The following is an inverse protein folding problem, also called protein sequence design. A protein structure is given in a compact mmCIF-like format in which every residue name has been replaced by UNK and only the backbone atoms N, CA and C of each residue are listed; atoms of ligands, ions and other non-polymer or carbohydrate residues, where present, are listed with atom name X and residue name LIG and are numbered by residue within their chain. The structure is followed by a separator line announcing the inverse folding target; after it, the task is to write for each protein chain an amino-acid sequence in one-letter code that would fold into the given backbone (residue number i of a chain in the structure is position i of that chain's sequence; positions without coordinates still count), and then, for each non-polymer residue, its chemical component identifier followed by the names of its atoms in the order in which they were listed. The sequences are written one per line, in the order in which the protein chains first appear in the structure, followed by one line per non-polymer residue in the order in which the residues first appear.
data_IF_102148119405
#
_entry.id   IF_102148119405
#
_cell.length_a   1.000
_cell.length_b   1.000
_cell.length_c   1.000
_cell.angle_alpha   90.00
_cell.angle_beta   90.00
_cell.angle_gamma   90.00
#
_symmetry.space_group_name_H-M   'P 1'
#
loop_
_entity.id
_entity.type
_entity.pdbx_description
1 polymer ?
#
# COMPACT_ATOMS: atom_id res chain seq x y z
N UNK A 1 -33.69 -0.60 -47.78
CA UNK A 1 -33.38 -1.24 -46.58
C UNK A 1 -32.29 -1.62 -46.18
N UNK A 2 -31.09 -0.67 -46.39
CA UNK A 2 -29.66 -0.67 -46.03
C UNK A 2 -29.23 0.32 -45.33
N UNK A 3 -29.79 1.26 -45.27
CA UNK A 3 -29.26 2.25 -44.22
C UNK A 3 -29.82 2.46 -43.12
N UNK A 4 -30.94 1.30 -42.27
CA UNK A 4 -31.25 1.26 -40.98
C UNK A 4 -30.20 -0.02 -40.29
N UNK A 5 -29.33 -0.87 -41.13
CA UNK A 5 -29.07 -1.38 -40.82
C UNK A 5 -27.76 -1.38 -40.29
N UNK A 6 -26.87 -0.62 -41.14
CA UNK A 6 -25.76 0.01 -40.91
C UNK A 6 -26.08 1.32 -40.15
N UNK A 7 -26.84 1.73 -39.41
CA UNK A 7 -27.14 2.93 -38.44
C UNK A 7 -27.00 1.91 -37.08
N UNK A 8 -27.96 0.77 -37.03
CA UNK A 8 -27.66 -0.07 -35.77
C UNK A 8 -26.17 -0.54 -35.85
N UNK A 9 -25.69 -1.16 -36.78
CA UNK A 9 -23.98 -1.80 -36.83
C UNK A 9 -22.97 -0.70 -35.69
N UNK A 10 -23.47 0.77 -36.31
CA UNK A 10 -22.63 1.45 -36.09
C UNK A 10 -22.78 2.11 -34.18
N UNK A 11 -24.41 1.99 -33.98
CA UNK A 11 -24.82 2.14 -32.53
C UNK A 11 -24.35 1.19 -31.42
N UNK A 12 -24.10 -0.17 -32.63
CA UNK A 12 -23.10 -1.19 -31.58
C UNK A 12 -22.28 -1.15 -31.57
N UNK A 13 -21.42 -0.72 -32.65
CA UNK A 13 -20.00 -0.60 -32.37
C UNK A 13 -19.28 0.63 -31.66
N UNK A 14 -20.07 1.81 -31.28
CA UNK A 14 -19.95 3.40 -30.56
C UNK A 14 -20.38 2.29 -28.82
N UNK A 15 -21.34 1.42 -29.05
CA UNK A 15 -21.48 1.10 -27.09
C UNK A 15 -20.54 0.38 -26.67
N UNK A 16 -20.05 -0.78 -27.64
CA UNK A 16 -19.05 -1.82 -27.82
C UNK A 16 -17.66 -1.31 -27.08
N UNK A 17 -17.29 0.20 -27.91
CA UNK A 17 -15.72 1.01 -27.41
C UNK A 17 -16.14 2.04 -26.36
N UNK A 18 -17.38 2.11 -25.82
CA UNK A 18 -17.27 2.58 -24.87
C UNK A 18 -17.75 1.73 -23.76
N UNK A 19 -17.88 0.53 -24.12
CA UNK A 19 -18.21 -0.53 -22.64
C UNK A 19 -16.42 -1.21 -22.44
N UNK A 20 -15.23 -0.92 -23.35
CA UNK A 20 -14.04 -1.15 -23.46
C UNK A 20 -13.29 0.14 -22.48
N UNK A 21 -14.12 1.33 -22.28
CA UNK A 21 -12.87 1.92 -21.60
C UNK A 21 -13.99 2.41 -20.27
N UNK A 22 -14.86 1.39 -20.19
CA UNK A 22 -15.37 1.37 -18.56
C UNK A 22 -14.55 0.57 -17.92
N UNK A 23 -13.80 -0.22 -17.85
CA UNK A 23 -12.89 -1.49 -17.71
C UNK A 23 -11.60 -0.30 -17.34
N UNK A 24 -11.94 0.44 -15.98
CA UNK A 24 -11.23 1.14 -15.38
C UNK A 24 -9.63 -0.07 -15.38
N UNK A 25 -8.19 0.44 -15.71
CA UNK A 25 -7.25 -0.35 -15.59
C UNK A 25 -6.94 -0.22 -14.12
N UNK A 26 -7.04 -0.88 -13.67
CA UNK A 26 -6.60 -1.16 -11.88
C UNK A 26 -5.56 -1.22 -12.31
N UNK A 27 -4.93 -0.38 -12.14
CA UNK A 27 -3.28 0.03 -12.56
C UNK A 27 -2.21 -1.18 -11.13
N UNK A 28 -2.39 -2.33 -11.55
CA UNK A 28 -1.80 -3.50 -10.07
C UNK A 28 -0.26 -3.37 -10.58
N UNK A 29 0.08 -2.82 -9.37
CA UNK A 29 1.49 -2.82 -9.27
C UNK A 29 2.59 -3.63 -9.43
N UNK A 30 3.18 -3.66 -10.73
CA UNK A 30 4.08 -4.88 -11.12
C UNK A 30 5.00 -4.58 -10.57
N UNK A 31 5.98 -6.02 -9.90
CA UNK A 31 7.28 -5.96 -9.17
C UNK A 31 8.41 -5.32 -9.76
N UNK A 32 8.29 -5.91 -11.41
CA UNK A 32 9.14 -5.13 -12.16
C UNK A 32 9.21 -3.53 -12.20
N UNK A 33 8.16 -3.06 -11.67
CA UNK A 33 8.40 -1.49 -11.70
C UNK A 33 8.43 -1.25 -9.96
N UNK A 34 7.90 -1.74 -9.15
CA UNK A 34 8.65 -1.88 -7.91
C UNK A 34 10.32 -2.13 -7.62
N UNK A 35 10.99 -3.11 -8.51
CA UNK A 35 12.19 -3.12 -8.69
C UNK A 35 12.59 -1.99 -9.34
N UNK A 36 12.62 -1.32 -10.04
CA UNK A 36 12.77 -0.22 -10.64
C UNK A 36 12.79 1.19 -9.49
N UNK A 37 11.65 1.22 -9.11
CA UNK A 37 11.78 2.24 -7.90
C UNK A 37 12.47 1.88 -6.82
N UNK A 38 12.84 1.16 -6.82
CA UNK A 38 13.64 0.61 -5.34
C UNK A 38 15.05 0.24 -5.50
N UNK A 39 15.68 0.56 -7.22
CA UNK A 39 16.85 0.65 -6.89
C UNK A 39 17.68 1.57 -6.76
N UNK A 40 17.20 3.07 -6.58
CA UNK A 40 18.13 4.06 -6.33
C UNK A 40 18.54 4.21 -5.00
N UNK A 41 17.73 3.10 -3.88
CA UNK A 41 17.61 3.08 -2.70
C UNK A 41 18.72 2.43 -2.06
N UNK A 42 19.44 1.18 -2.68
CA UNK A 42 20.11 -0.01 -2.96
C UNK A 42 21.25 0.33 -2.15
N UNK A 43 21.76 1.46 -2.23
CA UNK A 43 23.29 2.30 -1.59
C UNK A 43 23.18 2.42 -0.71
N UNK A 44 22.05 3.16 -0.08
CA UNK A 44 21.19 3.40 1.27
C UNK A 44 20.96 1.86 1.93
N UNK A 45 20.12 0.95 1.78
CA UNK A 45 19.61 -0.27 1.92
C UNK A 45 20.66 -0.97 2.10
N UNK A 46 21.80 -1.03 1.45
CA UNK A 46 23.08 -1.92 1.60
C UNK A 46 23.90 -1.83 2.51
N UNK A 47 23.85 -0.29 3.06
CA UNK A 47 24.36 0.20 4.41
C UNK A 47 25.91 0.46 3.94
N UNK A 48 26.36 1.19 2.35
CA UNK A 48 27.41 1.92 1.89
C UNK A 48 27.73 3.09 2.52
N UNK A 49 28.93 3.17 2.94
CA UNK A 49 29.36 4.58 3.67
C UNK A 49 28.81 5.55 3.27
N UNK A 50 28.63 7.07 4.04
CA UNK A 50 28.17 8.44 3.65
C UNK A 50 26.56 8.21 2.81
N UNK A 51 25.92 6.97 2.81
CA UNK A 51 24.48 7.00 1.87
C UNK A 51 23.16 7.25 3.06
N UNK A 52 22.79 8.44 2.27
CA UNK A 52 21.56 9.03 2.73
C UNK A 52 20.51 8.39 2.13
N UNK A 53 18.83 8.35 1.81
CA UNK A 53 18.33 8.19 0.98
C UNK A 53 17.19 9.70 0.68
N UNK A 54 17.52 10.45 0.54
CA UNK A 54 17.23 11.60 0.52
C UNK A 54 17.77 11.74 -1.21
N UNK A 55 16.84 12.76 -1.84
CA UNK A 55 16.65 12.97 -3.14
C UNK A 55 16.05 11.73 -4.16
N UNK A 56 17.01 11.02 -4.91
CA UNK A 56 16.21 10.47 -6.10
C UNK A 56 15.29 8.75 -5.51
N UNK A 57 16.29 8.46 -4.22
CA UNK A 57 15.94 7.45 -3.03
C UNK A 57 14.07 7.87 -2.99
N UNK A 58 14.06 8.89 -1.97
CA UNK A 58 13.03 9.19 -1.59
C UNK A 58 12.11 9.85 -2.52
N UNK A 59 12.35 10.53 -3.31
CA UNK A 59 11.62 10.59 -4.66
C UNK A 59 10.28 9.26 -5.36
N UNK A 60 11.52 8.66 -5.71
CA UNK A 60 11.09 7.22 -6.28
C UNK A 60 10.44 5.98 -5.40
N UNK A 61 10.40 6.27 -3.87
CA UNK A 61 9.44 5.70 -2.57
C UNK A 61 8.02 6.58 -2.94
N UNK A 62 8.37 7.76 -3.10
CA UNK A 62 7.25 8.65 -3.25
C UNK A 62 6.33 8.47 -4.39
N UNK A 63 6.99 8.30 -5.36
CA UNK A 63 6.81 7.96 -6.92
C UNK A 63 5.61 6.29 -6.61
N UNK A 64 6.26 5.45 -5.86
CA UNK A 64 5.57 4.20 -5.60
C UNK A 64 4.62 4.11 -4.37
N UNK A 65 4.43 4.74 -3.30
CA UNK A 65 3.52 5.55 -2.59
C UNK A 65 2.21 5.55 -3.49
N UNK A 66 2.47 6.69 -4.26
CA UNK A 66 1.50 7.29 -5.47
C UNK A 66 0.58 5.89 -6.09
N UNK A 67 1.47 5.52 -6.52
CA UNK A 67 1.15 3.87 -7.46
C UNK A 67 0.14 2.90 -6.52
N UNK A 68 0.60 2.85 -5.20
CA UNK A 68 -0.35 1.70 -4.61
C UNK A 68 -1.11 3.09 -3.33
N UNK A 69 -2.38 3.21 -4.29
CA UNK A 69 -2.99 4.21 -3.50
C UNK A 69 -4.18 3.19 -2.73
N UNK A 70 -4.51 2.30 -3.39
CA UNK A 70 -5.37 1.19 -3.06
C UNK A 70 -5.06 0.17 -1.85
N UNK A 71 -5.70 -0.38 -1.23
CA UNK A 71 -5.17 -1.74 -0.57
C UNK A 71 -4.63 -3.01 -0.96
N UNK A 72 -5.26 -3.47 -2.41
CA UNK A 72 -5.05 -4.09 -3.19
C UNK A 72 -3.16 -4.14 -3.65
N UNK A 73 -2.78 -2.68 -3.98
CA UNK A 73 -1.60 -2.32 -4.74
C UNK A 73 -1.14 -2.04 -3.69
N UNK A 74 -0.93 -1.90 -2.20
CA UNK A 74 -0.06 -2.01 -1.22
C UNK A 74 0.05 -3.35 -1.16
N UNK A 75 -0.76 -4.08 -0.83
CA UNK A 75 -0.61 -5.68 -0.51
C UNK A 75 0.55 -6.24 -2.08
N UNK A 76 -0.35 -5.64 -3.27
CA UNK A 76 1.17 -6.26 -4.02
C UNK A 76 2.21 -5.25 -4.08
N UNK A 77 2.61 -4.40 -3.53
CA UNK A 77 3.49 -3.63 -3.65
C UNK A 77 4.50 -4.67 -2.45
N UNK A 78 3.49 -4.32 -1.04
CA UNK A 78 3.98 -5.34 -0.36
C UNK A 78 4.99 -6.93 -0.90
N UNK A 79 4.01 -7.50 -1.03
CA UNK A 79 4.57 -9.39 -1.79
C UNK A 79 5.89 -8.76 -3.08
N UNK A 80 5.79 -7.74 -3.60
CA UNK A 80 6.95 -7.58 -4.58
C UNK A 80 8.12 -7.20 -4.20
N UNK A 81 8.05 -6.17 -2.82
CA UNK A 81 9.17 -5.82 -1.75
C UNK A 81 9.90 -7.12 -1.20
N UNK A 82 8.71 -7.79 -0.50
CA UNK A 82 9.28 -9.12 0.49
C UNK A 82 9.98 -10.50 -0.76
N UNK A 83 9.56 -10.60 -1.84
CA UNK A 83 9.78 -11.38 -3.27
C UNK A 83 11.74 -10.84 -3.40
N UNK A 84 11.70 -9.47 -3.62
CA UNK A 84 12.96 -8.82 -3.77
C UNK A 84 13.85 -8.94 -2.80
N UNK A 85 13.04 -8.62 -1.62
CA UNK A 85 14.54 -8.46 -0.40
C UNK A 85 15.18 -10.50 -0.23
N UNK A 86 14.43 -11.22 -0.67
CA UNK A 86 14.87 -12.52 -0.20
C UNK A 86 15.64 -13.10 -1.38
N UNK A 87 16.06 -12.01 -2.67
CA UNK A 87 17.09 -12.34 -3.70
C UNK A 87 17.82 -11.38 -3.46
N UNK A 88 18.17 -10.21 -2.14
CA UNK A 88 18.95 -9.49 -1.80
C UNK A 88 19.66 -9.42 -0.47
N UNK A 89 20.66 -10.73 -0.11
CA UNK A 89 20.99 -11.01 1.34
C UNK A 89 21.30 -9.78 1.50
N UNK A 90 21.93 -8.74 1.06
CA UNK A 90 22.78 -7.50 1.57
C UNK A 90 22.01 -6.06 1.96
N UNK A 91 20.94 -6.70 2.34
CA UNK A 91 19.66 -5.68 2.56
C UNK A 91 19.78 -5.21 4.05
N UNK A 92 19.99 -4.19 4.87
CA UNK A 92 19.80 -3.86 5.97
C UNK A 92 18.19 -3.66 6.19
N UNK A 93 17.37 -4.89 6.67
CA UNK A 93 16.33 -4.48 7.41
C UNK A 93 15.92 -3.02 8.30
N UNK A 94 17.01 -3.11 8.97
CA UNK A 94 16.69 -2.02 10.03
C UNK A 94 16.56 -0.63 9.23
N UNK A 95 17.57 -0.40 8.03
CA UNK A 95 17.09 0.77 7.35
C UNK A 95 16.22 0.56 6.31
N UNK A 96 15.59 -0.32 6.03
CA UNK A 96 14.83 -0.60 5.07
C UNK A 96 13.96 -0.27 6.32
N UNK A 97 13.08 -0.89 7.25
CA UNK A 97 12.24 -0.15 8.24
C UNK A 97 12.05 1.28 8.46
N UNK A 98 12.99 2.10 8.74
CA UNK A 98 13.32 3.17 8.64
C UNK A 98 13.21 4.29 7.42
N UNK A 99 12.95 3.68 6.75
CA UNK A 99 13.50 3.99 4.90
C UNK A 99 12.19 5.05 4.58
N UNK A 100 10.84 4.56 5.01
CA UNK A 100 9.54 5.45 4.50
C UNK A 100 9.42 6.62 5.85
N UNK A 101 9.73 6.64 6.82
CA UNK A 101 9.41 7.99 7.72
C UNK A 101 10.80 8.96 7.54
N UNK A 102 12.23 8.31 7.42
CA UNK A 102 13.01 9.20 7.40
C UNK A 102 12.85 10.11 5.34
N UNK A 103 12.22 9.29 4.55
CA UNK A 103 11.31 10.04 3.39
C UNK A 103 10.04 10.85 3.54
N UNK A 104 9.64 11.06 4.87
CA UNK A 104 8.42 11.63 5.34
C UNK A 104 7.63 11.14 4.80
N UNK A 105 6.85 9.55 4.34
CA UNK A 105 6.00 8.73 3.82
C UNK A 105 5.51 8.32 5.67
N UNK A 106 4.10 7.91 5.46
CA UNK A 106 3.37 7.32 6.60
C UNK A 106 3.38 5.73 6.16
N UNK A 107 3.21 4.89 5.99
CA UNK A 107 2.95 3.49 5.42
C UNK A 107 2.58 3.07 6.58
N UNK A 108 1.65 1.87 6.94
CA UNK A 108 1.12 1.27 7.38
C UNK A 108 1.22 -0.21 7.85
N UNK A 109 2.41 -0.38 7.19
CA UNK A 109 3.17 -1.47 7.66
C UNK A 109 4.62 -2.19 7.51
N UNK A 110 5.27 -2.99 8.58
CA UNK A 110 7.12 -2.97 9.26
C UNK A 110 7.31 -3.90 7.94
N UNK A 111 8.32 -3.27 7.73
CA UNK A 111 9.61 -3.68 6.52
C UNK A 111 10.15 -4.62 7.21
N UNK A 112 10.06 -5.80 7.52
CA UNK A 112 10.52 -6.75 7.93
C UNK A 112 11.00 -8.54 7.19
N UNK A 113 12.10 -9.44 7.17
CA UNK A 113 12.27 -9.99 6.21
C UNK A 113 10.96 -11.44 6.42
N UNK A 114 9.94 -11.19 7.15
CA UNK A 114 8.66 -12.01 7.62
C UNK A 114 7.48 -11.11 7.38
N UNK A 115 7.77 -9.61 6.88
CA UNK A 115 6.78 -9.47 6.42
C UNK A 115 5.08 -9.89 6.16
N UNK A 116 4.02 -9.80 7.01
CA UNK A 116 2.86 -10.10 6.28
C UNK A 116 2.07 -9.12 6.05
N UNK A 117 1.92 -9.25 4.38
CA UNK A 117 1.03 -8.20 3.65
C UNK A 117 -0.08 -8.35 3.85
N UNK A 118 -0.47 -9.62 4.36
CA UNK A 118 -1.79 -8.92 4.40
C UNK A 118 -3.12 -8.21 5.27
N UNK A 119 -1.55 -7.79 6.13
CA UNK A 119 -2.05 -6.85 7.14
C UNK A 119 -2.06 -5.60 6.67
N UNK A 120 -1.43 -5.29 5.74
CA UNK A 120 -1.80 -4.10 4.87
C UNK A 120 -3.11 -3.56 4.94
N UNK A 121 -3.25 -2.68 5.51
CA UNK A 121 -4.72 -1.67 5.51
C UNK A 121 -4.44 -0.54 5.02
N UNK A 122 -5.74 0.18 4.94
CA UNK A 122 -6.13 1.42 4.82
C UNK A 122 -6.51 2.68 5.51
N UNK A 123 -5.70 1.77 6.84
CA UNK A 123 -5.84 2.99 8.05
C UNK A 123 -4.39 3.63 7.97
N UNK A 124 -4.36 5.12 7.89
CA UNK A 124 -3.53 5.68 8.34
C UNK A 124 -2.73 5.52 9.76
N UNK A 125 -1.47 4.99 9.62
CA UNK A 125 -0.36 4.56 11.00
C UNK A 125 -0.62 5.30 11.89
N UNK A 126 -1.74 5.09 12.65
CA UNK A 126 -2.24 5.18 14.12
C UNK A 126 -0.89 5.90 14.82
N UNK A 127 -0.32 6.77 15.13
CA UNK A 127 0.48 6.82 16.05
C UNK A 127 0.45 5.51 17.36
N UNK A 128 1.08 4.86 17.68
CA UNK A 128 1.06 3.70 18.83
C UNK A 128 2.15 4.97 20.09
N UNK A 129 0.46 5.49 20.65
CA UNK A 129 0.71 6.27 22.15
C UNK A 129 -0.53 6.99 21.95
N UNK A 130 -1.75 6.41 21.63
CA UNK A 130 -3.02 6.95 22.73
C UNK A 130 -3.15 5.51 22.89
N UNK A 131 -3.50 5.24 24.37
CA UNK A 131 -3.83 4.06 25.05
C UNK A 131 -5.37 4.17 24.75
N UNK A 132 -5.87 3.28 24.51
CA UNK A 132 -6.97 2.53 23.70
C UNK A 132 -7.46 2.60 25.34
N UNK A 133 -8.79 3.76 25.28
CA UNK A 133 -9.82 4.21 26.36
C UNK A 133 -10.63 2.95 26.34
N UNK A 134 -9.86 1.82 27.14
CA UNK A 134 -10.87 0.68 27.34
C UNK A 134 -12.35 1.09 28.00
N UNK A 135 -13.35 1.02 27.10
CA UNK A 135 -14.92 1.21 27.21
C UNK A 135 -15.32 0.31 28.42
N UNK A 136 -14.62 0.46 29.73
CA UNK A 136 -15.00 -0.25 30.93
C UNK A 136 -16.96 -0.43 30.80
N UNK A 137 -17.75 -1.40 30.52
CA UNK A 137 -18.91 -1.46 30.51
C UNK A 137 -19.01 -1.78 32.36
N UNK A 138 -19.50 -0.85 32.60
CA UNK A 138 -19.96 -0.20 33.92
C UNK A 138 -21.17 -0.98 33.96
N UNK A 139 -20.97 -2.24 34.71
CA UNK A 139 -21.85 -3.37 35.10
C UNK A 139 -22.47 -2.27 36.52
N UNK A 140 -24.15 -1.91 36.66
CA UNK A 140 -24.42 -1.42 37.68
C UNK A 140 -24.88 -2.13 38.65
N UNK A 141 -24.47 -2.40 40.06
CA UNK A 141 -25.33 -3.24 41.21
C UNK A 141 -26.36 -2.81 40.98
N UNK A 142 -27.53 -3.44 40.87
CA UNK A 142 -28.65 -3.39 40.87
C UNK A 142 -29.13 -3.75 42.72
N UNK A 143 -28.71 -2.32 43.80
CA UNK A 143 -29.43 -2.42 44.97
C UNK A 143 -30.73 -2.76 45.46
N UNK A 144 -31.32 -3.90 45.03
CA UNK A 144 -32.96 -4.14 46.10
C UNK A 144 -32.26 -4.03 47.46
N UNK A 145 -32.40 -3.56 48.36
CA UNK A 145 -32.57 -3.96 49.43
C UNK A 145 -33.85 -2.73 50.08
N UNK A 146 -34.49 -3.77 50.48
CA UNK A 146 -35.65 -3.22 51.35
C UNK A 146 -35.68 -3.58 52.53
N UNK A 147 -37.38 -3.26 53.55
CA UNK A 147 -36.55 -2.23 54.70
C UNK A 147 -37.28 -3.01 56.10
N UNK A 148 -36.94 -2.68 56.92
CA UNK A 148 -37.48 -2.57 58.23
C UNK A 148 -37.25 -1.87 59.63
#
# INVERSE_FOLDING_TARGET
MGIQASRALAALLLAALAAATLRGASAVVQCGQVTQLMAPCMPYLSGAPGMTPYGICCNSLGVLNQLAASTADRVAACNCVKAAASGFPAVDFSRAAALPARCGLAINFAVTPNMDCNQVTDEPCQRTGEPRARTVHRHAPNVLGGPT
#
